data_IF_662751010331
#
_entry.id   IF_662751010331
#
_cell.length_a   1.000
_cell.length_b   1.000
_cell.length_c   1.000
_cell.angle_alpha   90.00
_cell.angle_beta   90.00
_cell.angle_gamma   90.00
#
_symmetry.space_group_name_H-M   'P 1'
#
loop_
_entity.id
_entity.type
_entity.pdbx_description
1 polymer ?
#
# COMPACT_ATOMS: atom_id res chain seq x y z
N UNK A 1 15.34 30.77 -58.47
CA UNK A 1 15.72 29.64 -58.91
C UNK A 1 15.23 28.47 -57.32
N UNK A 2 14.99 27.45 -58.26
CA UNK A 2 14.70 26.16 -57.24
C UNK A 2 15.34 26.03 -56.24
N UNK A 3 14.77 25.31 -55.30
CA UNK A 3 13.94 23.62 -55.23
C UNK A 3 12.79 23.89 -54.64
N UNK A 4 11.83 22.77 -55.11
CA UNK A 4 10.86 22.51 -54.26
C UNK A 4 11.82 21.17 -53.41
N UNK A 5 11.28 20.43 -52.87
CA UNK A 5 10.87 19.33 -51.93
C UNK A 5 10.11 19.02 -51.07
N UNK A 6 8.64 18.30 -51.27
CA UNK A 6 7.93 17.72 -50.04
C UNK A 6 7.92 16.59 -49.57
N UNK A 7 7.11 15.84 -48.78
CA UNK A 7 7.14 14.48 -48.05
C UNK A 7 6.93 14.66 -46.39
N UNK A 8 6.47 13.69 -45.68
CA UNK A 8 5.72 13.16 -45.94
C UNK A 8 4.93 12.76 -44.39
N UNK A 9 4.06 12.23 -43.93
CA UNK A 9 3.19 11.43 -43.04
C UNK A 9 4.39 11.13 -41.97
N UNK A 10 4.12 11.26 -40.41
CA UNK A 10 3.49 10.52 -39.28
C UNK A 10 2.66 10.54 -38.22
N UNK A 11 1.12 10.50 -37.88
CA UNK A 11 0.94 10.79 -37.23
C UNK A 11 1.08 9.36 -36.10
N UNK A 12 1.84 9.91 -35.30
CA UNK A 12 2.30 9.13 -34.68
C UNK A 12 0.94 9.14 -33.03
N UNK A 13 -0.19 8.31 -33.37
CA UNK A 13 -0.98 7.74 -32.20
C UNK A 13 -0.28 6.54 -31.47
N UNK A 14 0.04 7.57 -30.59
CA UNK A 14 0.53 7.08 -29.42
C UNK A 14 -1.39 6.36 -28.60
N UNK A 15 -1.31 5.00 -28.99
CA UNK A 15 -2.57 4.53 -28.01
C UNK A 15 -1.96 4.35 -26.53
N UNK A 16 -2.58 5.88 -26.13
CA UNK A 16 -2.30 6.03 -24.69
C UNK A 16 -3.14 4.49 -24.12
N UNK A 17 -3.05 3.39 -24.27
CA UNK A 17 -3.45 2.47 -23.34
C UNK A 17 -3.70 2.88 -21.76
N UNK A 18 -4.72 3.28 -20.97
CA UNK A 18 -4.73 3.39 -20.08
C UNK A 18 -4.61 1.70 -19.27
N UNK A 19 -3.64 1.65 -19.17
CA UNK A 19 -3.14 0.80 -18.60
C UNK A 19 -3.58 0.68 -17.02
N UNK A 20 -4.62 0.43 -16.51
CA UNK A 20 -5.66 0.62 -15.37
C UNK A 20 -4.44 0.29 -14.03
N UNK A 21 -3.72 1.67 -13.65
CA UNK A 21 -2.89 1.44 -12.32
C UNK A 21 -3.77 1.48 -11.59
N UNK A 22 -4.17 0.17 -10.78
CA UNK A 22 -4.40 0.01 -10.00
C UNK A 22 -3.13 0.03 -8.98
N UNK A 23 -2.97 0.94 -8.59
CA UNK A 23 -1.26 1.17 -7.90
C UNK A 23 -1.54 0.62 -5.91
N UNK A 24 0.19 0.17 -5.93
CA UNK A 24 0.14 0.17 -4.31
C UNK A 24 0.15 1.18 -3.61
N UNK A 25 -0.23 1.23 -2.47
CA UNK A 25 -0.57 2.31 -1.83
C UNK A 25 0.26 2.54 -0.16
N UNK A 26 0.98 3.52 -0.27
CA UNK A 26 1.76 3.54 1.17
C UNK A 26 1.04 4.85 1.89
N UNK A 27 0.85 4.54 3.09
CA UNK A 27 0.46 5.61 3.85
C UNK A 27 1.38 5.55 5.28
N UNK A 28 1.47 7.01 6.11
CA UNK A 28 2.20 7.12 7.07
C UNK A 28 1.24 8.59 7.78
N UNK A 29 2.06 7.66 8.89
CA UNK A 29 1.29 8.62 9.94
C UNK A 29 1.60 8.39 11.59
N UNK A 30 2.78 9.71 11.90
CA UNK A 30 3.35 9.69 12.80
C UNK A 30 4.77 8.95 12.78
N UNK A 31 5.20 7.68 13.27
CA UNK A 31 5.83 6.42 13.38
C UNK A 31 5.66 5.61 12.32
N UNK A 32 4.10 5.33 12.06
CA UNK A 32 3.55 4.10 11.48
C UNK A 32 3.66 4.49 10.02
N UNK A 33 3.70 3.52 9.29
CA UNK A 33 3.71 3.18 7.79
C UNK A 33 2.93 1.97 7.65
N UNK A 34 1.67 2.18 6.28
CA UNK A 34 1.39 0.48 6.05
C UNK A 34 1.58 1.06 4.43
N UNK A 35 2.11 -0.09 3.85
CA UNK A 35 2.22 -0.45 2.30
C UNK A 35 0.92 -1.83 1.97
N UNK A 36 0.15 -1.23 0.85
CA UNK A 36 -0.77 -2.27 -0.09
C UNK A 36 0.21 -2.36 -0.64
N UNK A 37 0.16 -3.72 -1.58
CA UNK A 37 0.49 -4.41 -2.85
C UNK A 37 -0.94 -5.20 -3.33
N UNK A 38 -1.07 -4.84 -5.05
CA UNK A 38 -2.04 -5.10 -5.45
C UNK A 38 -1.82 -5.67 -6.68
N UNK A 39 -2.34 -6.78 -7.02
CA UNK A 39 -2.50 -7.48 -8.68
C UNK A 39 -4.05 -7.42 -8.80
N UNK A 40 -4.20 -6.41 -9.52
CA UNK A 40 -6.00 -5.87 -9.59
C UNK A 40 -6.84 -5.46 -8.69
N UNK A 41 -8.09 -5.95 -8.58
CA UNK A 41 -9.00 -6.04 -7.58
C UNK A 41 -8.94 -6.30 -5.99
N UNK A 42 -7.63 -7.21 -6.18
CA UNK A 42 -7.19 -7.94 -5.24
C UNK A 42 -5.57 -7.86 -4.37
N UNK A 43 -6.07 -7.73 -3.06
CA UNK A 43 -4.71 -7.32 -1.96
C UNK A 43 -3.69 -8.62 -2.12
N UNK A 44 -2.58 -8.96 -2.53
CA UNK A 44 -1.79 -9.82 -2.25
C UNK A 44 -0.79 -9.42 -0.87
N UNK A 45 -0.75 -8.79 -0.62
CA UNK A 45 0.28 -8.42 0.52
C UNK A 45 0.02 -7.06 1.22
N UNK A 46 0.21 -6.77 2.17
CA UNK A 46 -0.11 -5.46 3.13
C UNK A 46 1.26 -6.20 4.22
N UNK A 47 2.26 -4.34 4.09
CA UNK A 47 3.62 -4.47 5.21
C UNK A 47 3.11 -3.40 5.80
N UNK A 48 3.56 -3.48 6.99
CA UNK A 48 3.62 -2.12 8.18
C UNK A 48 5.01 -2.21 8.97
N UNK A 49 5.45 -0.92 8.85
CA UNK A 49 6.11 -0.69 9.58
C UNK A 49 6.22 0.65 10.66
N UNK A 50 7.13 0.52 11.97
CA UNK A 50 6.78 1.36 12.59
C UNK A 50 8.67 1.50 13.01
N UNK A 51 8.84 2.91 13.18
CA UNK A 51 9.93 3.78 13.41
C UNK A 51 10.47 3.41 14.61
N UNK A 52 12.18 3.00 14.83
CA UNK A 52 12.30 2.49 15.82
C UNK A 52 12.79 1.11 16.27
N UNK A 53 13.74 0.68 16.93
CA UNK A 53 13.75 -1.31 17.67
C UNK A 53 12.85 -1.08 18.81
N UNK A 54 11.73 -0.90 18.89
CA UNK A 54 11.13 -1.61 20.03
C UNK A 54 10.84 -3.05 20.56
N UNK A 55 11.12 -3.45 21.55
CA UNK A 55 11.30 -4.83 21.95
C UNK A 55 9.61 -5.29 22.43
N UNK A 56 9.08 -6.43 21.43
CA UNK A 56 7.88 -7.21 22.04
C UNK A 56 7.19 -5.88 21.01
N UNK A 57 6.94 -5.22 19.82
CA UNK A 57 6.44 -4.58 18.99
C UNK A 57 5.49 -5.81 18.44
N UNK A 58 4.46 -5.43 18.11
CA UNK A 58 3.33 -6.28 17.42
C UNK A 58 2.18 -5.49 16.51
N UNK A 59 2.02 -5.79 15.69
CA UNK A 59 0.54 -5.19 14.74
C UNK A 59 -0.29 -6.06 14.66
N UNK A 60 -1.64 -5.67 13.97
CA UNK A 60 -2.56 -5.95 12.98
C UNK A 60 -3.17 -5.15 12.59
N UNK A 61 -4.06 -5.72 11.40
CA UNK A 61 -5.05 -5.13 10.43
C UNK A 61 -6.18 -4.92 11.27
N UNK A 62 -6.72 -3.81 10.64
CA UNK A 62 -8.11 -3.72 11.03
C UNK A 62 -8.87 -3.06 9.70
N UNK A 63 -10.16 -3.07 9.34
CA UNK A 63 -10.96 -2.47 8.47
C UNK A 63 -12.05 -1.75 8.45
N UNK A 64 -12.84 -0.85 7.44
CA UNK A 64 -13.57 -0.17 7.67
C UNK A 64 -14.47 -0.68 6.27
N UNK A 65 -15.24 -1.05 6.16
CA UNK A 65 -16.02 -1.45 4.78
C UNK A 65 -16.75 -0.18 4.31
N UNK A 66 -17.56 0.30 4.76
CA UNK A 66 -18.64 1.25 5.18
C UNK A 66 -19.37 1.81 5.82
N UNK A 67 -18.79 1.66 7.46
CA UNK A 67 -19.62 2.24 8.16
C UNK A 67 -18.66 2.30 8.95
N UNK A 68 -18.85 3.47 10.38
CA UNK A 68 -17.76 3.54 11.89
C UNK A 68 -17.57 2.44 12.18
N UNK A 69 -17.80 1.50 12.42
CA UNK A 69 -17.29 0.34 12.90
C UNK A 69 -16.32 -0.62 12.30
N UNK A 70 -15.15 -0.43 13.19
CA UNK A 70 -13.74 -1.48 12.52
C UNK A 70 -14.13 -2.72 13.11
N UNK A 71 -13.73 -3.62 12.17
CA UNK A 71 -13.59 -5.21 12.25
C UNK A 71 -12.05 -5.32 12.11
N UNK A 72 -11.48 -6.50 12.88
CA UNK A 72 -10.43 -7.12 12.68
C UNK A 72 -10.16 -7.69 11.43
N UNK A 73 -8.61 -7.67 10.56
CA UNK A 73 -8.54 -8.41 9.55
C UNK A 73 -7.27 -9.80 9.66
N UNK A 74 -6.58 -9.21 10.87
CA UNK A 74 -5.60 -10.42 11.42
C UNK A 74 -6.08 -9.84 12.58
N UNK A 75 -4.74 -10.77 13.59
CA UNK A 75 -4.62 -11.10 14.78
C UNK A 75 -3.41 -10.35 15.21
N UNK A 76 -2.89 -10.28 16.07
CA UNK A 76 -1.93 -9.69 16.76
C UNK A 76 -0.36 -10.06 16.23
N UNK A 77 0.02 -9.91 15.25
CA UNK A 77 1.62 -10.58 15.08
C UNK A 77 2.82 -9.59 15.32
N UNK A 78 3.47 -10.81 15.38
CA UNK A 78 5.02 -9.91 16.30
C UNK A 78 5.67 -9.14 14.96
N UNK A 79 6.20 -8.26 15.01
CA UNK A 79 7.19 -6.91 14.28
C UNK A 79 8.56 -8.11 14.00
N UNK A 80 8.94 -7.91 13.27
CA UNK A 80 10.63 -7.84 13.24
C UNK A 80 11.59 -6.82 12.92
N UNK A 81 12.59 -6.52 13.54
CA UNK A 81 13.35 -5.62 13.99
C UNK A 81 14.13 -5.75 12.67
N UNK A 82 14.00 -4.38 11.89
CA UNK A 82 15.40 -4.10 10.74
C UNK A 82 16.22 -3.40 10.79
N UNK A 83 17.02 -3.42 10.30
CA UNK A 83 18.54 -2.05 10.35
C UNK A 83 18.66 -1.85 9.02
N UNK A 84 18.86 -0.69 8.29
CA UNK A 84 19.05 -0.40 6.93
C UNK A 84 20.46 1.08 7.07
N UNK A 85 21.63 0.94 7.43
CA UNK A 85 22.39 1.47 8.00
C UNK A 85 21.66 2.05 9.34
N UNK A 86 21.44 3.48 9.68
CA UNK A 86 21.02 4.28 10.67
C UNK A 86 19.88 4.05 11.26
N UNK A 87 18.88 3.75 9.82
CA UNK A 87 17.41 3.69 9.81
C UNK A 87 17.29 2.17 10.82
N UNK A 88 16.15 2.46 11.63
CA UNK A 88 15.81 1.40 12.33
C UNK A 88 14.12 1.14 12.40
N UNK A 89 13.68 0.33 12.20
CA UNK A 89 12.34 -0.35 12.59
C UNK A 89 11.79 -1.59 12.36
N UNK A 90 10.19 -1.81 13.16
CA UNK A 90 10.22 -2.70 13.39
C UNK A 90 8.94 -3.24 12.37
N UNK A 91 9.02 -4.70 11.64
CA UNK A 91 8.38 -4.42 10.43
C UNK A 91 7.19 -5.89 10.81
N UNK A 92 6.28 -5.91 9.69
CA UNK A 92 5.47 -7.07 9.75
C UNK A 92 4.86 -7.25 8.22
N UNK A 93 5.03 -8.06 8.04
CA UNK A 93 4.00 -8.51 7.00
C UNK A 93 2.89 -9.48 6.60
N UNK A 94 2.04 -9.16 6.12
CA UNK A 94 0.89 -10.48 5.65
C UNK A 94 0.74 -10.31 4.41
N UNK A 95 1.25 -11.75 3.81
CA UNK A 95 0.31 -11.93 2.27
C UNK A 95 -0.78 -13.26 1.85
N UNK A 96 -1.42 -13.08 1.21
CA UNK A 96 -2.54 -13.89 1.03
C UNK A 96 -2.19 -14.75 -0.28
N UNK A 97 -2.42 -15.76 -0.35
CA UNK A 97 -1.84 -16.69 -1.21
C UNK A 97 -3.18 -16.53 -2.17
N UNK A 98 -3.09 -16.26 -3.29
CA UNK A 98 -4.08 -15.91 -4.18
C UNK A 98 -4.88 -13.83 -4.14
N UNK A 99 -4.46 -13.78 -3.17
CA UNK A 99 -5.07 -12.36 -2.85
C UNK A 99 -5.91 -12.24 -1.84
N UNK A 100 -6.28 -10.78 -1.43
CA UNK A 100 -7.38 -10.78 -0.51
C UNK A 100 -8.23 -9.78 -0.88
N UNK A 101 -9.98 -9.98 -1.28
CA UNK A 101 -10.68 -8.84 -1.78
C UNK A 101 -11.33 -8.22 -0.51
N UNK A 102 -11.07 -6.69 -0.98
CA UNK A 102 -11.91 -6.12 0.23
C UNK A 102 -12.99 -5.16 -0.70
N UNK A 103 -13.88 -4.78 -0.04
CA UNK A 103 -15.07 -3.81 -0.80
C UNK A 103 -14.61 -2.78 -1.40
N UNK A 104 -15.19 -2.36 -2.79
CA UNK A 104 -14.35 -0.79 -2.52
C UNK A 104 -14.63 0.24 -2.33
N UNK A 105 -13.66 1.27 -1.28
CA UNK A 105 -13.45 2.76 -0.72
C UNK A 105 -13.64 1.57 0.79
N UNK A 106 -13.06 0.56 1.01
CA UNK A 106 -12.65 -0.29 2.40
C UNK A 106 -11.04 0.52 2.83
N UNK A 107 -11.30 0.85 3.66
CA UNK A 107 -10.40 1.87 4.67
C UNK A 107 -9.58 1.02 5.54
N UNK A 108 -8.35 0.33 4.96
CA UNK A 108 -7.58 -0.62 5.67
C UNK A 108 -6.30 -0.14 6.56
N UNK A 109 -6.59 -0.29 7.97
CA UNK A 109 -5.54 0.54 8.60
C UNK A 109 -4.68 -0.36 9.62
N UNK A 110 -3.54 -0.03 9.78
CA UNK A 110 -2.28 -0.89 10.80
C UNK A 110 -2.77 0.06 12.25
N UNK A 111 -2.14 -0.92 13.15
CA UNK A 111 -1.97 -0.48 14.41
C UNK A 111 -0.75 -0.86 15.08
N UNK A 112 0.24 -0.24 15.95
CA UNK A 112 1.16 -1.16 16.42
C UNK A 112 0.77 -0.75 18.28
N UNK A 113 1.33 -2.12 18.67
CA UNK A 113 0.62 -1.79 20.37
C UNK A 113 2.02 -0.75 20.79
N UNK A 114 2.84 -0.42 20.56
CA UNK A 114 3.90 0.69 20.64
C UNK A 114 3.97 1.86 19.94
N UNK A 115 2.99 2.38 19.42
CA UNK A 115 2.44 3.62 18.83
C UNK A 115 0.87 3.65 18.69
N UNK A 116 0.82 3.82 19.58
CA UNK A 116 -0.50 3.96 20.00
C UNK A 116 -1.49 5.10 19.74
N UNK A 117 -2.17 5.70 18.39
CA UNK A 117 -2.42 6.71 18.13
C UNK A 117 -2.27 6.77 16.69
N UNK A 118 -0.89 6.22 16.66
CA UNK A 118 -0.16 6.20 15.10
C UNK A 118 -1.04 5.15 14.05
N UNK A 119 -2.19 5.46 13.82
CA UNK A 119 -2.87 4.55 12.95
C UNK A 119 -3.15 4.97 11.41
N UNK A 120 -2.02 4.65 10.53
CA UNK A 120 -2.74 5.14 9.44
C UNK A 120 -3.23 4.16 8.51
N UNK A 121 -3.88 4.80 7.38
CA UNK A 121 -5.13 3.94 6.68
C UNK A 121 -5.21 4.15 5.37
N UNK A 122 -5.29 3.20 4.23
CA UNK A 122 -4.88 3.17 3.06
C UNK A 122 -6.60 2.71 2.76
N UNK A 123 -7.11 3.60 1.23
CA UNK A 123 -8.12 3.15 0.95
C UNK A 123 -8.14 2.11 -0.03
N UNK A 124 -8.79 1.59 -0.23
CA UNK A 124 -8.70 0.14 -1.33
C UNK A 124 -9.55 0.89 -2.49
N UNK A 125 -8.94 1.43 -3.15
CA UNK A 125 -9.99 2.04 -4.46
C UNK A 125 -9.87 0.65 -5.47
N UNK A 126 -10.99 0.31 -5.92
CA UNK A 126 -11.80 -0.91 -7.16
C UNK A 126 -11.06 -0.19 -9.08
#
# INVERSE_FOLDING_TARGET
MRKTLPAVLAAAALALCPAPAHANATVENGRVGIHVQRSGPRVDSVDGYMAGHDTGARAHLYAFAAGPTPHNVTGWKNATRRSWGLTKTSTVSWAWKGGHTFPAGTRLCIAFNKAPGDNPCAIIHR
#
